data_IF_326056211628
#
_entry.id   IF_326056211628
#
_cell.length_a   1.000
_cell.length_b   1.000
_cell.length_c   1.000
_cell.angle_alpha   90.00
_cell.angle_beta   90.00
_cell.angle_gamma   90.00
#
_symmetry.space_group_name_H-M   'P 1'
#
loop_
_entity.id
_entity.type
_entity.pdbx_description
1 polymer ?
#
# COMPACT_ATOMS: atom_id res chain seq x y z
N UNK A 1 -2.82 22.61 -6.28
CA UNK A 1 -3.95 21.82 -6.59
C UNK A 1 -3.80 21.19 -5.14
N UNK A 2 -4.09 20.59 -4.46
CA UNK A 2 -4.20 19.96 -3.11
C UNK A 2 -4.03 18.48 -3.25
N UNK A 3 -3.96 16.89 -3.07
CA UNK A 3 -3.36 15.92 -3.19
C UNK A 3 -3.42 15.24 -1.54
N UNK A 4 -4.02 13.85 -1.45
CA UNK A 4 -3.91 13.47 -0.61
C UNK A 4 -2.79 12.35 -0.72
N UNK A 5 -2.07 12.24 0.34
CA UNK A 5 -0.43 11.87 0.42
C UNK A 5 0.43 12.65 -0.41
N UNK A 6 0.94 12.17 -1.14
CA UNK A 6 1.72 12.74 -2.09
C UNK A 6 1.48 13.02 -3.37
N UNK A 7 1.81 14.01 -3.96
CA UNK A 7 1.06 14.96 -5.32
C UNK A 7 1.67 13.79 -6.83
N UNK A 8 2.72 13.12 -6.31
CA UNK A 8 3.56 12.25 -7.31
C UNK A 8 3.69 11.08 -7.18
N UNK A 9 2.57 10.35 -6.28
CA UNK A 9 2.54 9.32 -6.03
C UNK A 9 1.29 8.42 -6.13
N UNK A 10 1.13 7.75 -6.96
CA UNK A 10 -0.16 7.68 -7.64
C UNK A 10 -1.36 8.69 -7.62
N UNK A 11 -1.18 9.83 -7.48
CA UNK A 11 -2.33 10.92 -7.16
C UNK A 11 -2.50 11.67 -8.65
N UNK A 12 -3.55 12.08 -9.04
CA UNK A 12 -4.28 12.47 -9.87
C UNK A 12 -3.61 14.24 -10.29
N UNK A 13 -2.90 15.00 -9.51
CA UNK A 13 -2.08 15.87 -9.96
C UNK A 13 -0.88 15.04 -10.54
N UNK A 14 -0.26 14.39 -10.74
CA UNK A 14 0.65 13.82 -11.73
C UNK A 14 -0.03 14.47 -13.51
N UNK A 15 -1.35 13.84 -14.01
CA UNK A 15 -1.75 14.57 -15.05
C UNK A 15 -2.27 15.95 -15.68
N UNK A 16 -2.18 16.78 -14.32
CA UNK A 16 -1.98 18.14 -14.54
C UNK A 16 -0.22 18.37 -15.08
N UNK A 17 0.03 18.34 -13.75
CA UNK A 17 1.90 18.51 -13.79
C UNK A 17 2.30 17.94 -15.08
N UNK A 18 2.37 16.59 -15.41
CA UNK A 18 3.05 16.73 -16.91
C UNK A 18 2.83 17.70 -17.84
N UNK A 19 1.22 18.28 -17.88
CA UNK A 19 0.95 18.93 -18.97
C UNK A 19 0.99 19.93 -19.07
N UNK A 20 1.16 20.76 -18.29
CA UNK A 20 1.22 22.33 -17.52
C UNK A 20 2.55 22.78 -16.91
N UNK A 21 3.42 22.19 -16.62
CA UNK A 21 4.43 22.65 -15.59
C UNK A 21 5.12 23.26 -16.45
N UNK A 22 5.48 22.73 -17.78
CA UNK A 22 6.56 23.46 -18.78
C UNK A 22 5.47 24.96 -19.23
N UNK A 23 4.40 25.10 -19.00
CA UNK A 23 3.88 26.21 -19.30
C UNK A 23 3.44 27.56 -18.22
N UNK A 24 3.77 26.52 -17.26
CA UNK A 24 2.59 27.74 -16.03
C UNK A 24 3.76 27.48 -14.61
N UNK A 25 4.22 28.52 -14.20
CA UNK A 25 5.14 28.61 -12.90
C UNK A 25 4.37 27.03 -11.83
N UNK A 26 5.61 26.18 -11.62
CA UNK A 26 4.63 24.92 -10.94
C UNK A 26 5.88 25.00 -10.02
N UNK A 27 5.65 24.16 -8.52
CA UNK A 27 6.53 23.98 -7.38
C UNK A 27 5.36 22.76 -7.06
N UNK A 28 6.31 21.67 -6.87
CA UNK A 28 5.71 20.50 -5.87
C UNK A 28 6.05 20.28 -4.58
N UNK A 29 5.28 20.48 -3.49
CA UNK A 29 5.80 20.17 -2.30
C UNK A 29 5.35 18.66 -1.90
N UNK A 30 6.07 17.73 -1.51
CA UNK A 30 6.08 16.54 -1.32
C UNK A 30 5.00 16.57 0.53
N UNK A 31 4.47 15.57 0.03
CA UNK A 31 3.31 14.91 1.21
C UNK A 31 4.30 13.76 1.85
N UNK A 32 3.63 13.00 2.85
CA UNK A 32 3.49 11.91 3.74
C UNK A 32 2.55 11.16 2.87
N UNK A 33 3.13 9.82 1.91
CA UNK A 33 2.48 8.51 1.49
C UNK A 33 1.60 8.26 2.30
N UNK A 34 0.34 7.49 1.98
CA UNK A 34 -0.11 6.79 2.71
C UNK A 34 0.55 5.40 3.33
N UNK A 35 1.73 5.14 2.61
CA UNK A 35 2.19 3.75 2.93
C UNK A 35 2.88 4.03 4.16
N UNK A 36 3.74 5.52 4.07
CA UNK A 36 3.94 5.80 5.16
C UNK A 36 3.89 6.29 6.51
N UNK A 37 2.13 6.65 6.27
CA UNK A 37 1.26 7.05 7.37
C UNK A 37 0.55 5.68 8.17
N UNK A 38 0.52 4.88 6.81
CA UNK A 38 -0.24 3.51 6.94
C UNK A 38 0.97 2.29 8.46
N UNK A 39 2.27 2.51 8.02
CA UNK A 39 3.21 2.04 8.48
C UNK A 39 3.55 2.45 10.14
N UNK A 40 3.48 3.86 10.61
CA UNK A 40 3.66 4.04 11.24
C UNK A 40 2.52 3.96 12.46
N UNK A 41 1.44 4.41 12.09
CA UNK A 41 -0.37 3.89 12.81
C UNK A 41 -0.18 2.52 13.03
N UNK A 42 0.05 1.37 12.31
CA UNK A 42 0.17 0.19 11.85
C UNK A 42 1.41 -0.18 13.29
N UNK A 43 1.88 0.84 13.46
CA UNK A 43 3.32 0.34 14.82
C UNK A 43 4.53 -0.44 14.00
N UNK A 44 4.49 -0.67 12.40
CA UNK A 44 5.28 -1.31 11.62
C UNK A 44 6.14 -0.69 11.41
N UNK A 45 7.71 -1.00 11.90
CA UNK A 45 8.78 -0.90 10.37
C UNK A 45 8.34 -1.76 8.90
N UNK A 46 8.14 -1.12 7.96
CA UNK A 46 7.95 -1.73 6.89
C UNK A 46 9.22 -2.77 6.03
N UNK A 47 10.28 -2.13 6.16
CA UNK A 47 11.47 -2.72 5.86
C UNK A 47 13.01 -2.05 6.09
N UNK A 48 13.95 -2.97 6.77
CA UNK A 48 14.88 -2.92 6.71
C UNK A 48 16.36 -3.53 6.49
N UNK A 49 17.31 -2.81 6.60
CA UNK A 49 18.66 -3.23 5.99
C UNK A 49 18.46 -3.38 4.30
N UNK A 50 19.00 -4.48 3.82
CA UNK A 50 18.49 -5.22 2.40
C UNK A 50 17.49 -5.50 1.80
N UNK A 51 15.81 -5.18 3.08
CA UNK A 51 14.79 -5.72 2.21
C UNK A 51 14.55 -5.18 0.96
N UNK A 52 13.85 -5.15 0.00
CA UNK A 52 13.32 -4.85 -1.25
C UNK A 52 11.75 -4.44 -0.91
N UNK A 53 11.76 -3.31 -0.34
CA UNK A 53 10.47 -2.85 -0.81
C UNK A 53 9.26 -2.71 -1.59
N UNK A 54 8.78 -3.41 -2.18
CA UNK A 54 7.87 -3.15 -3.47
C UNK A 54 6.40 -2.29 -3.33
N UNK A 55 5.74 -1.94 -3.90
CA UNK A 55 4.59 -0.88 -4.28
C UNK A 55 3.95 -1.52 -5.09
N UNK A 56 2.89 -2.61 -4.61
CA UNK A 56 1.83 -3.52 -5.83
C UNK A 56 0.74 -3.43 -5.83
N UNK A 57 0.26 -2.70 -7.15
CA UNK A 57 -0.99 -2.75 -7.44
C UNK A 57 -1.75 -3.97 -7.25
N UNK A 58 -2.96 -3.90 -6.65
CA UNK A 58 -3.95 -5.08 -6.24
C UNK A 58 -4.64 -4.99 -7.40
N UNK A 59 -4.63 -4.47 -8.87
CA UNK A 59 -5.49 -4.55 -9.92
C UNK A 59 -4.33 -5.60 -10.90
N UNK A 60 -3.55 -5.98 -10.50
CA UNK A 60 -2.66 -6.84 -11.22
C UNK A 60 -3.69 -7.98 -10.99
N UNK A 61 -3.44 -9.23 -12.00
CA UNK A 61 -3.23 -10.43 -12.07
C UNK A 61 -3.11 -11.42 -11.24
N UNK A 62 -3.88 -12.24 -10.46
CA UNK A 62 -3.56 -13.10 -9.46
C UNK A 62 -2.19 -13.78 -9.78
N UNK A 63 -1.89 -14.30 -10.89
CA UNK A 63 -0.80 -14.75 -10.92
C UNK A 63 0.37 -13.80 -11.15
N UNK A 64 0.48 -12.98 -11.26
CA UNK A 64 1.26 -11.68 -11.47
C UNK A 64 1.44 -11.27 -9.96
N UNK A 65 0.45 -11.29 -8.94
CA UNK A 65 0.93 -11.09 -7.47
C UNK A 65 1.38 -12.09 -6.92
N UNK A 66 0.80 -13.66 -6.89
CA UNK A 66 1.48 -14.38 -6.43
C UNK A 66 3.20 -14.39 -6.84
N UNK A 67 3.42 -13.89 -8.44
CA UNK A 67 4.96 -14.28 -8.44
C UNK A 67 5.38 -13.14 -7.76
N UNK A 68 5.08 -11.61 -7.65
CA UNK A 68 5.73 -10.90 -6.63
C UNK A 68 5.88 -10.87 -5.24
N UNK A 69 5.22 -11.73 -4.70
CA UNK A 69 4.84 -11.94 -3.42
C UNK A 69 5.66 -13.24 -2.85
N UNK A 70 6.12 -13.83 -4.12
CA UNK A 70 6.73 -15.16 -3.34
C UNK A 70 8.53 -14.61 -3.54
N UNK A 71 8.60 -13.36 -4.54
CA UNK A 71 10.43 -12.90 -5.24
C UNK A 71 10.42 -11.70 -3.94
N UNK A 72 9.57 -11.00 -3.12
CA UNK A 72 10.33 -9.81 -2.46
C UNK A 72 10.15 -9.77 -0.83
N UNK A 73 10.80 -9.42 0.17
CA UNK A 73 10.75 -9.16 1.36
C UNK A 73 9.28 -8.50 1.41
N UNK A 74 9.22 -7.04 1.30
CA UNK A 74 8.55 -6.20 1.75
C UNK A 74 7.33 -5.87 0.77
N UNK A 75 5.90 -5.77 1.32
CA UNK A 75 4.94 -5.51 0.43
C UNK A 75 4.20 -3.84 0.63
N UNK A 76 3.74 -3.17 0.14
CA UNK A 76 2.76 -2.50 0.14
C UNK A 76 1.91 -2.88 -0.96
N UNK A 77 0.56 -3.07 -0.73
CA UNK A 77 -0.68 -3.61 -1.91
C UNK A 77 -1.72 -1.95 -1.82
N UNK A 78 -1.74 -1.40 -3.04
CA UNK A 78 -2.76 -0.25 -3.24
C UNK A 78 -3.89 -1.04 -3.79
N UNK A 79 -4.63 -0.31 -4.24
CA UNK A 79 -6.15 -0.02 -4.74
C UNK A 79 -6.96 -1.31 -4.66
N UNK A 80 -6.84 -1.62 -3.17
CA UNK A 80 -7.62 -3.02 -2.51
C UNK A 80 -9.33 -2.83 -3.07
N UNK A 81 -9.89 -2.13 -2.44
CA UNK A 81 -11.33 -2.20 -2.79
C UNK A 81 -12.13 -3.62 -2.92
N UNK A 82 -12.39 -3.76 -4.75
CA UNK A 82 -13.03 -4.84 -5.07
C UNK A 82 -11.75 -5.95 -5.40
N UNK A 83 -10.58 -5.58 -5.09
CA UNK A 83 -9.51 -6.37 -5.52
C UNK A 83 -8.72 -7.22 -4.03
N UNK A 84 -9.62 -7.13 -3.42
CA UNK A 84 -9.65 -7.61 -1.48
C UNK A 84 -9.33 -9.13 -1.65
N UNK A 85 -10.79 -9.71 -2.09
CA UNK A 85 -10.40 -10.95 -2.00
C UNK A 85 -9.38 -11.81 -3.19
N UNK A 86 -9.09 -11.18 -4.07
CA UNK A 86 -8.06 -11.88 -4.53
C UNK A 86 -6.24 -11.46 -4.55
N UNK A 87 -6.34 -10.01 -3.90
CA UNK A 87 -5.30 -10.10 -3.43
C UNK A 87 -4.74 -11.09 -1.84
N UNK A 88 -6.18 -11.03 -1.14
CA UNK A 88 -5.99 -12.10 0.18
C UNK A 88 -5.75 -13.47 -0.59
N UNK A 89 -6.17 -13.77 -1.36
CA UNK A 89 -5.77 -15.65 -2.19
C UNK A 89 -4.27 -15.74 -2.69
N UNK A 90 -4.23 -13.95 -3.64
CA UNK A 90 -2.61 -14.64 -3.42
C UNK A 90 -1.38 -14.24 -2.40
N UNK A 91 -1.91 -13.23 -1.45
CA UNK A 91 -0.96 -13.52 0.02
C UNK A 91 -1.27 -14.82 0.76
N UNK A 92 -2.43 -15.47 0.57
CA UNK A 92 -1.89 -17.12 1.05
C UNK A 92 -1.15 -17.91 0.54
N UNK A 93 -1.68 -17.51 -1.14
CA UNK A 93 -1.22 -18.95 -1.77
C UNK A 93 0.59 -18.83 -1.59
N UNK A 94 0.90 -17.51 -1.77
CA UNK A 94 2.27 -17.48 -1.59
C UNK A 94 3.13 -17.04 -0.14
N UNK A 95 2.15 -17.98 0.74
CA UNK A 95 2.51 -17.96 2.20
C UNK A 95 3.30 -16.57 3.11
N UNK A 96 2.57 -15.58 2.45
CA UNK A 96 2.63 -14.31 3.02
C UNK A 96 1.54 -13.73 3.69
N UNK A 97 0.43 -14.56 3.99
CA UNK A 97 -0.11 -14.06 4.94
C UNK A 97 -0.71 -14.02 6.23
N UNK A 98 0.18 -14.71 6.70
CA UNK A 98 0.58 -14.40 8.74
C UNK A 98 1.17 -13.28 9.02
N UNK A 99 1.55 -12.52 7.56
CA UNK A 99 2.44 -11.21 8.07
C UNK A 99 1.75 -10.25 7.37
N UNK A 100 0.54 -10.03 7.33
CA UNK A 100 0.07 -9.39 6.19
C UNK A 100 -0.94 -8.47 7.09
N UNK A 101 -0.69 -7.04 7.28
CA UNK A 101 -1.39 -6.24 7.78
C UNK A 101 -2.65 -5.47 7.19
N UNK A 102 -4.10 -5.44 7.39
CA UNK A 102 -4.81 -4.93 6.42
C UNK A 102 -4.98 -3.39 6.79
N UNK A 103 -4.63 -2.31 6.48
CA UNK A 103 -5.19 -0.84 7.19
C UNK A 103 -6.25 0.05 6.49
N UNK A 104 -7.24 0.39 6.91
CA UNK A 104 -7.85 1.27 6.07
C UNK A 104 -7.70 2.82 6.92
N UNK A 105 -8.01 3.72 6.00
CA UNK A 105 -8.64 5.08 6.40
C UNK A 105 -7.90 5.75 7.59
N UNK A 106 -6.03 5.47 7.11
CA UNK A 106 -4.70 5.00 7.87
C UNK A 106 -4.82 6.43 7.92
N UNK A 107 -4.29 7.21 9.04
CA UNK A 107 -4.21 8.21 10.19
C UNK A 107 -5.58 8.94 10.14
N UNK A 108 -6.67 9.01 9.74
CA UNK A 108 -8.00 9.49 9.69
C UNK A 108 -8.77 8.95 10.93
N UNK A 109 -9.54 9.67 11.64
CA UNK A 109 -10.05 9.65 12.86
C UNK A 109 -10.85 8.22 13.18
N UNK A 110 -11.25 7.30 12.20
CA UNK A 110 -11.97 6.28 12.10
C UNK A 110 -11.01 5.28 11.32
N UNK A 111 -10.02 5.38 11.42
CA UNK A 111 -9.02 4.18 11.14
C UNK A 111 -8.32 3.07 11.63
N UNK A 112 -8.62 2.03 10.63
CA UNK A 112 -8.32 0.84 11.65
C UNK A 112 -6.97 -0.03 10.97
N UNK A 113 -6.62 -0.73 11.82
CA UNK A 113 -5.37 -2.01 11.74
C UNK A 113 -5.77 -3.04 11.97
N UNK A 114 -5.92 -4.00 11.41
CA UNK A 114 -6.17 -5.33 11.77
C UNK A 114 -4.78 -6.20 10.97
N UNK A 115 -4.61 -7.93 11.64
CA UNK A 115 -3.79 -8.66 10.91
C UNK A 115 -4.63 -9.26 9.51
N UNK A 116 -4.68 -8.95 8.37
CA UNK A 116 -5.60 -9.23 7.47
C UNK A 116 -6.40 -10.97 7.56
N UNK A 117 -5.85 -11.86 7.71
CA UNK A 117 -5.91 -13.39 8.49
C UNK A 117 -7.23 -12.85 9.60
N UNK A 118 -7.42 -12.21 10.07
CA UNK A 118 -8.39 -12.05 11.15
C UNK A 118 -9.50 -11.22 10.62
N UNK A 119 -9.52 -10.60 9.23
CA UNK A 119 -10.58 -9.69 8.65
C UNK A 119 -11.49 -10.60 8.26
N UNK A 120 -12.70 -10.66 8.73
CA UNK A 120 -13.93 -11.78 8.31
C UNK A 120 -14.63 -11.56 6.38
N UNK A 121 -14.44 -10.68 5.87
CA UNK A 121 -14.73 -10.64 4.20
C UNK A 121 -13.54 -9.59 4.22
N UNK A 122 -14.04 -9.58 2.74
CA UNK A 122 -13.15 -8.95 1.42
C UNK A 122 -13.71 -7.52 1.20
N UNK A 123 -14.23 -6.78 2.11
CA UNK A 123 -14.81 -5.46 2.07
C UNK A 123 -13.97 -4.82 2.08
N UNK A 124 -13.14 -3.58 1.36
CA UNK A 124 -12.38 -3.11 1.48
C UNK A 124 -12.78 -1.36 1.04
N UNK A 125 -12.63 -0.40 1.64
CA UNK A 125 -13.07 1.11 1.54
C UNK A 125 -12.02 1.85 0.33
N UNK A 126 -12.54 2.83 -0.54
CA UNK A 126 -11.23 3.34 -1.28
C UNK A 126 -9.81 3.61 -0.81
N UNK A 127 -9.92 4.19 0.50
CA UNK A 127 -7.97 4.54 1.61
C UNK A 127 -8.12 3.36 2.38
N UNK A 128 -7.63 1.61 1.50
CA UNK A 128 -7.08 0.82 2.00
C UNK A 128 -5.96 0.32 1.31
N UNK A 129 -4.86 -0.51 2.28
CA UNK A 129 -4.22 -0.65 2.03
C UNK A 129 -3.58 -2.27 2.50
N UNK A 130 -2.57 -2.86 1.74
CA UNK A 130 -1.81 -3.95 2.71
C UNK A 130 -0.83 -3.90 3.42
N UNK A 131 0.15 -3.86 4.10
CA UNK A 131 1.37 -3.89 4.56
C UNK A 131 1.59 -5.76 4.67
N UNK A 132 2.53 -5.42 4.59
CA UNK A 132 3.89 -7.37 4.59
C UNK A 132 4.89 -6.77 5.37
N UNK A 133 5.39 -6.42 5.69
CA UNK A 133 7.03 -6.07 6.85
C UNK A 133 7.71 -7.01 5.90
N UNK A 134 8.83 -7.08 6.00
CA UNK A 134 9.65 -7.74 5.44
C UNK A 134 10.62 -8.59 6.40
N UNK A 135 10.02 -8.66 7.77
CA UNK A 135 10.63 -9.24 8.78
C UNK A 135 10.07 -9.71 9.75
N UNK A 136 10.22 -10.66 10.11
CA UNK A 136 8.70 -11.43 11.16
C UNK A 136 9.08 -11.64 12.92
N UNK A 137 10.33 -11.14 12.85
CA UNK A 137 11.00 -11.49 14.44
C UNK A 137 12.68 -11.12 14.36
N UNK A 138 13.07 -9.20 14.43
CA UNK A 138 14.24 -8.89 14.89
C UNK A 138 13.83 -7.54 15.47
N UNK A 139 14.73 -7.45 16.64
CA UNK A 139 14.51 -6.24 17.43
C UNK A 139 15.15 -4.64 16.85
#
# INVERSE_FOLDING_TARGET
>A
VLSEGDPFFYGSYMHLHARLAARYPTEVIPGVTSIAGCAAIAGVPLAQGDDVLAIVPGTLSEPQLIERFMAGEAFAVIKLGRNLGKVRRALAASGRIAGALYVERGTMADGRVLKLADKPDDTAPYFAVILVPGWESRP
#
